data_IF_969786051552
#
_entry.id   IF_969786051552
#
_cell.length_a   1.000
_cell.length_b   1.000
_cell.length_c   1.000
_cell.angle_alpha   90.00
_cell.angle_beta   90.00
_cell.angle_gamma   90.00
#
_symmetry.space_group_name_H-M   'P 1'
#
loop_
_entity.id
_entity.type
_entity.pdbx_description
1 polymer ?
#
# COMPACT_ATOMS: atom_id res chain seq x y z
N UNK A 1 5.32 -17.59 18.67
CA UNK A 1 5.43 -18.41 17.68
C UNK A 1 6.25 -17.80 16.93
N UNK A 2 7.32 -18.78 16.24
CA UNK A 2 7.72 -18.13 15.01
C UNK A 2 7.00 -18.17 13.82
N UNK A 3 7.53 -17.46 13.19
CA UNK A 3 6.60 -17.36 11.86
C UNK A 3 6.59 -18.75 10.71
N UNK A 4 5.73 -18.67 10.35
CA UNK A 4 6.32 -20.27 9.24
C UNK A 4 6.43 -19.61 8.08
N UNK A 5 7.69 -20.21 7.16
CA UNK A 5 8.56 -19.71 6.34
C UNK A 5 7.63 -19.25 4.98
N UNK A 6 6.13 -20.09 4.84
CA UNK A 6 5.36 -19.64 3.58
C UNK A 6 4.64 -18.51 4.26
N UNK A 7 4.59 -18.20 5.41
CA UNK A 7 3.45 -16.95 5.84
C UNK A 7 4.64 -15.54 5.24
N UNK A 8 5.91 -15.70 5.67
CA UNK A 8 7.09 -14.65 5.08
C UNK A 8 7.01 -14.34 3.53
N UNK A 9 7.00 -15.21 2.73
CA UNK A 9 7.16 -15.67 1.61
C UNK A 9 5.39 -15.17 1.43
N UNK A 10 4.31 -15.42 1.43
CA UNK A 10 3.36 -14.46 1.09
C UNK A 10 3.15 -13.01 1.22
N UNK A 11 3.57 -12.75 2.50
CA UNK A 11 3.87 -11.50 2.92
C UNK A 11 4.95 -11.00 1.81
N UNK A 12 5.82 -11.18 1.54
CA UNK A 12 7.40 -10.52 1.04
C UNK A 12 6.35 -10.63 -0.51
N UNK A 13 5.95 -11.17 -0.91
CA UNK A 13 4.98 -11.79 -2.38
C UNK A 13 4.10 -10.38 -2.36
N UNK A 14 2.63 -10.50 -1.71
CA UNK A 14 1.87 -8.74 -1.50
C UNK A 14 2.35 -7.83 -1.39
N UNK A 15 3.78 -7.36 -0.38
CA UNK A 15 4.48 -6.54 -0.97
C UNK A 15 5.31 -5.85 -2.07
N UNK A 16 6.08 -6.49 -3.16
CA UNK A 16 6.27 -6.62 -3.91
C UNK A 16 5.27 -6.54 -5.26
N UNK A 17 4.22 -7.49 -5.08
CA UNK A 17 3.21 -7.70 -5.99
C UNK A 17 2.49 -5.46 -6.03
N UNK A 18 2.50 -5.36 -4.88
CA UNK A 18 1.62 -4.07 -4.17
C UNK A 18 2.81 -2.81 -4.94
N UNK A 19 4.09 -2.83 -4.70
CA UNK A 19 4.95 -2.47 -5.50
C UNK A 19 4.87 -2.01 -6.67
N UNK A 20 4.84 -3.39 -7.26
CA UNK A 20 4.78 -3.26 -8.95
C UNK A 20 3.70 -2.31 -9.73
N UNK A 21 2.75 -2.78 -8.68
CA UNK A 21 1.20 -2.24 -9.09
C UNK A 21 1.67 -0.35 -9.27
N UNK A 22 1.74 -0.21 -7.99
CA UNK A 22 2.12 1.28 -7.40
C UNK A 22 3.28 1.55 -8.34
N UNK A 23 4.23 1.30 -9.23
CA UNK A 23 5.17 1.75 -10.10
C UNK A 23 4.72 1.88 -11.37
N UNK A 24 3.89 0.78 -11.75
CA UNK A 24 3.35 0.49 -13.32
C UNK A 24 1.93 2.04 -12.99
N UNK A 25 1.41 1.90 -12.08
CA UNK A 25 0.44 3.36 -12.50
C UNK A 25 1.03 4.85 -12.76
N UNK A 26 2.06 4.71 -11.52
CA UNK A 26 2.99 5.96 -12.09
C UNK A 26 3.72 5.84 -12.74
N UNK A 27 4.49 5.13 -13.58
CA UNK A 27 4.32 5.46 -15.08
C UNK A 27 3.92 5.41 -15.98
N UNK A 28 2.67 4.91 -15.84
CA UNK A 28 1.46 5.32 -16.91
C UNK A 28 0.94 6.62 -17.15
N UNK A 29 1.13 7.77 -15.88
CA UNK A 29 1.24 8.83 -15.92
C UNK A 29 2.29 9.71 -15.65
N UNK A 30 3.29 9.40 -16.47
CA UNK A 30 4.40 9.92 -16.59
C UNK A 30 5.15 9.91 -15.45
N UNK A 31 4.97 10.02 -14.16
CA UNK A 31 5.52 10.07 -13.21
C UNK A 31 7.09 9.08 -12.71
N UNK A 32 8.14 9.26 -13.87
CA UNK A 32 9.14 8.35 -13.64
C UNK A 32 10.15 8.67 -12.76
N UNK A 33 9.98 9.79 -11.24
CA UNK A 33 11.33 10.07 -10.71
C UNK A 33 11.16 8.80 -9.50
N UNK A 34 9.89 7.64 -9.35
CA UNK A 34 10.04 6.63 -8.48
C UNK A 34 10.68 5.75 -9.39
N UNK A 35 10.89 5.68 -10.50
CA UNK A 35 11.82 4.45 -10.95
C UNK A 35 13.10 4.39 -10.45
N UNK A 36 13.91 5.78 -9.86
CA UNK A 36 15.00 5.97 -9.16
C UNK A 36 14.93 5.43 -8.07
N UNK A 37 13.70 5.42 -7.20
CA UNK A 37 13.42 4.62 -5.73
C UNK A 37 13.23 3.42 -6.22
N UNK A 38 12.88 2.62 -7.35
CA UNK A 38 12.69 1.08 -7.56
C UNK A 38 13.98 1.38 -7.23
N UNK A 39 14.49 1.23 -8.67
CA UNK A 39 16.09 0.57 -8.93
C UNK A 39 16.76 0.76 -7.13
N UNK A 40 16.61 1.57 -5.99
CA UNK A 40 17.26 1.39 -5.17
C UNK A 40 16.93 0.20 -3.99
N UNK A 41 15.19 0.24 -4.13
CA UNK A 41 15.01 -0.76 -3.40
C UNK A 41 15.06 -2.57 -4.25
N UNK A 42 14.77 -2.39 -5.04
CA UNK A 42 15.35 -3.47 -6.32
C UNK A 42 16.78 -3.98 -6.23
N UNK A 43 17.62 -2.92 -5.86
CA UNK A 43 18.81 -3.55 -5.46
C UNK A 43 19.34 -4.30 -4.17
N UNK A 44 18.49 -4.36 -2.75
CA UNK A 44 18.67 -4.90 -1.54
C UNK A 44 17.82 -6.02 -1.60
N UNK A 45 16.85 -5.81 -2.86
CA UNK A 45 15.65 -6.89 -2.76
C UNK A 45 16.69 -8.23 -3.42
N UNK A 46 17.67 -8.08 -4.60
CA UNK A 46 18.06 -9.37 -5.19
C UNK A 46 19.72 -9.58 -4.95
N UNK A 47 20.09 -8.46 -4.11
CA UNK A 47 21.35 -8.53 -2.99
C UNK A 47 20.75 -9.87 -2.10
N UNK A 48 19.42 -9.39 -1.48
CA UNK A 48 18.85 -10.31 0.10
C UNK A 48 18.90 -11.99 -0.75
N UNK A 49 17.80 -12.07 -1.99
CA UNK A 49 17.50 -13.42 -2.23
C UNK A 49 18.42 -13.81 -3.23
N UNK A 50 19.65 -13.33 -3.81
CA UNK A 50 20.38 -14.40 -4.61
C UNK A 50 21.90 -13.98 -4.00
N UNK A 51 22.24 -13.72 -2.77
CA UNK A 51 23.47 -13.02 -2.14
C UNK A 51 24.44 -12.24 -2.84
N UNK A 52 24.25 -11.02 -3.83
CA UNK A 52 24.87 -10.91 -4.82
C UNK A 52 25.43 -9.25 -3.72
N UNK A 53 26.33 -8.76 -4.53
CA UNK A 53 26.85 -7.73 -3.98
C UNK A 53 26.29 -6.27 -5.11
N UNK A 54 25.49 -6.24 -5.19
CA UNK A 54 25.37 -4.65 -6.30
C UNK A 54 24.95 -3.72 -5.94
N UNK A 55 25.23 -2.36 -6.82
CA UNK A 55 25.47 -1.58 -5.67
C UNK A 55 24.64 -0.31 -7.24
N UNK A 56 24.37 0.57 -6.84
CA UNK A 56 24.02 1.39 -7.86
C UNK A 56 24.89 2.39 -8.52
N UNK A 57 25.03 1.92 -9.84
CA UNK A 57 25.64 2.41 -10.52
C UNK A 57 25.93 4.28 -11.08
N UNK A 58 24.61 4.88 -10.79
CA UNK A 58 24.63 6.03 -11.05
C UNK A 58 24.93 7.09 -9.85
N UNK A 59 25.75 6.37 -8.90
CA UNK A 59 26.23 7.32 -7.67
C UNK A 59 27.74 7.11 -8.19
N UNK A 60 28.07 7.04 -9.50
CA UNK A 60 29.31 7.60 -9.99
C UNK A 60 29.68 8.05 -11.20
N UNK A 61 28.82 8.33 -11.95
CA UNK A 61 29.02 8.75 -13.39
C UNK A 61 27.41 8.86 -14.28
N UNK A 62 27.43 10.34 -14.93
CA UNK A 62 26.09 10.48 -15.24
C UNK A 62 26.17 10.16 -16.90
N UNK A 63 26.52 9.00 -17.23
CA UNK A 63 26.29 8.56 -18.51
C UNK A 63 26.07 7.13 -18.65
N UNK A 64 24.62 7.30 -18.82
CA UNK A 64 23.74 6.04 -18.16
C UNK A 64 24.19 5.03 -19.67
N UNK A 65 24.81 4.27 -18.83
CA UNK A 65 25.68 2.97 -19.25
C UNK A 65 24.80 1.84 -19.61
N UNK A 66 23.28 1.67 -19.80
CA UNK A 66 22.95 0.22 -20.27
C UNK A 66 22.16 -0.38 -19.36
N UNK A 67 22.90 0.23 -18.03
CA UNK A 67 22.51 -0.27 -16.85
C UNK A 67 22.56 0.35 -15.50
N UNK A 68 21.73 0.06 -14.67
CA UNK A 68 21.35 0.96 -13.69
C UNK A 68 21.87 -0.05 -12.28
N UNK A 69 22.56 -1.20 -12.26
CA UNK A 69 23.37 -1.74 -10.93
C UNK A 69 24.09 -2.83 -11.38
N UNK A 70 25.15 -2.89 -11.00
CA UNK A 70 26.54 -3.34 -10.75
C UNK A 70 27.14 -4.12 -9.82
N UNK A 71 27.17 -5.38 -9.75
CA UNK A 71 28.41 -6.31 -9.33
C UNK A 71 29.33 -6.63 -9.55
N UNK A 72 30.63 -5.90 -9.24
CA UNK A 72 31.91 -6.04 -9.47
C UNK A 72 32.46 -7.54 -9.50
N UNK A 73 32.39 -7.91 -8.16
CA UNK A 73 32.83 -9.38 -8.02
C UNK A 73 31.87 -10.50 -8.63
N UNK A 74 31.11 -10.83 -8.87
CA UNK A 74 30.29 -11.37 -9.44
C UNK A 74 30.41 -11.47 -11.19
N UNK A 75 30.22 -10.26 -11.95
CA UNK A 75 30.54 -10.00 -12.71
C UNK A 75 29.03 -9.68 -13.50
N UNK A 76 28.24 -8.79 -13.07
CA UNK A 76 26.77 -8.71 -12.57
C UNK A 76 26.42 -7.32 -13.53
N UNK A 77 25.71 -7.22 -14.07
CA UNK A 77 24.88 -5.85 -15.23
C UNK A 77 23.06 -6.13 -14.48
N UNK A 78 22.87 -5.12 -14.28
CA UNK A 78 21.32 -4.90 -14.08
C UNK A 78 20.82 -3.82 -14.46
N UNK A 79 19.91 -3.69 -15.44
CA UNK A 79 18.86 -2.61 -15.93
C UNK A 79 17.26 -3.17 -15.15
N UNK A 80 17.28 -1.79 -14.12
CA UNK A 80 15.91 -1.61 -13.88
C UNK A 80 15.43 -0.98 -14.85
N UNK A 81 13.50 -1.67 -15.01
CA UNK A 81 13.00 -1.26 -15.95
C UNK A 81 11.70 -1.24 -15.30
N UNK A 82 10.81 0.03 -15.61
CA UNK A 82 9.34 -0.37 -15.69
C UNK A 82 8.60 -0.45 -17.45
N UNK A 83 9.56 -0.40 -18.19
CA UNK A 83 9.50 -0.77 -19.48
C UNK A 83 10.36 -1.91 -19.45
N UNK A 84 9.60 -3.26 -20.74
CA UNK A 84 10.25 -3.55 -20.72
C UNK A 84 9.55 -4.06 -22.55
N UNK A 85 10.49 -3.59 -23.22
CA UNK A 85 10.21 -3.68 -24.87
C UNK A 85 11.20 -4.28 -25.38
N UNK A 86 11.49 -4.63 -26.48
CA UNK A 86 12.15 -5.27 -27.24
C UNK A 86 13.50 -4.19 -27.48
N UNK A 87 13.20 -2.99 -28.11
CA UNK A 87 13.59 -1.93 -28.27
C UNK A 87 14.46 -1.12 -26.74
N UNK A 88 13.71 -1.02 -25.85
CA UNK A 88 14.65 -1.02 -24.70
C UNK A 88 15.71 -1.66 -24.06
N UNK A 89 15.25 -2.63 -24.09
CA UNK A 89 16.36 -4.23 -23.93
C UNK A 89 18.02 -3.83 -24.57
N UNK A 90 17.24 -3.62 -26.11
CA UNK A 90 18.50 -3.84 -27.21
C UNK A 90 19.26 -2.47 -27.07
N UNK A 91 18.32 -1.62 -26.67
CA UNK A 91 19.05 -0.36 -26.59
C UNK A 91 20.17 -0.24 -25.22
N UNK A 92 19.55 -0.66 -24.09
CA UNK A 92 20.12 -1.23 -22.77
C UNK A 92 21.85 -1.77 -23.29
N UNK A 93 21.81 -3.03 -23.98
CA UNK A 93 22.80 -3.87 -24.36
C UNK A 93 23.80 -2.94 -25.46
N UNK A 94 23.06 -1.95 -25.93
CA UNK A 94 24.37 -1.68 -26.98
C UNK A 94 24.74 -0.27 -26.18
N UNK A 95 24.09 0.17 -25.15
CA UNK A 95 24.86 1.34 -24.55
C UNK A 95 25.94 0.72 -23.80
N UNK A 96 26.61 -0.45 -23.48
CA UNK A 96 27.49 -0.84 -22.24
C UNK A 96 28.68 -1.30 -23.30
N UNK A 97 29.66 -0.97 -22.24
CA UNK A 97 30.84 -0.54 -22.77
C UNK A 97 31.42 -2.11 -22.67
N UNK A 98 31.29 -2.54 -23.65
CA UNK A 98 32.06 -4.17 -23.93
C UNK A 98 33.46 -4.25 -23.80
N UNK A 99 34.46 -3.06 -23.98
CA UNK A 99 35.82 -2.60 -23.57
C UNK A 99 35.88 -3.15 -21.65
N UNK A 100 35.46 -2.76 -21.10
CA UNK A 100 35.01 -2.61 -19.36
C UNK A 100 34.37 -3.22 -19.04
N UNK A 101 33.39 -4.17 -19.55
CA UNK A 101 32.73 -4.87 -18.88
C UNK A 101 33.01 -6.53 -19.63
N UNK A 102 33.87 -6.66 -19.90
CA UNK A 102 34.04 -7.78 -21.15
C UNK A 102 33.79 -9.62 -19.86
N UNK A 103 32.70 -10.36 -20.48
CA UNK A 103 32.68 -11.38 -20.20
C UNK A 103 31.64 -11.21 -18.26
N UNK A 104 30.62 -9.83 -18.49
CA UNK A 104 29.79 -9.60 -17.70
C UNK A 104 28.70 -10.64 -17.91
N UNK A 105 27.66 -10.88 -16.68
CA UNK A 105 25.84 -11.13 -17.39
C UNK A 105 25.52 -10.24 -16.87
N UNK A 106 25.01 -9.62 -18.22
CA UNK A 106 23.91 -8.57 -18.23
C UNK A 106 22.26 -9.32 -17.90
N UNK A 107 21.70 -9.02 -17.04
CA UNK A 107 20.19 -8.89 -16.45
C UNK A 107 19.57 -8.06 -16.89
N UNK A 108 17.97 -7.92 -17.11
CA UNK A 108 16.86 -6.72 -17.64
C UNK A 108 15.43 -7.29 -16.77
N UNK A 109 15.63 -6.12 -15.11
CA UNK A 109 14.28 -6.53 -14.20
C UNK A 109 13.38 -6.00 -14.63
N UNK A 110 12.19 -6.18 -15.25
CA UNK A 110 11.15 -5.75 -15.53
C UNK A 110 10.23 -5.30 -13.80
N UNK A 111 10.12 -4.44 -13.96
CA UNK A 111 9.34 -3.59 -12.43
C UNK A 111 7.73 -3.70 -12.54
N UNK A 112 7.48 -3.30 -13.71
CA UNK A 112 5.98 -3.05 -14.23
C UNK A 112 5.71 -4.47 -14.47
N UNK A 113 3.60 -4.35 -14.30
CA UNK A 113 2.71 -5.55 -14.41
C UNK A 113 2.81 -5.67 -16.25
N UNK A 114 4.09 -5.76 -16.78
CA UNK A 114 3.58 -5.85 -18.37
C UNK A 114 4.26 -7.51 -18.86
N UNK A 115 3.38 -8.35 -19.67
CA UNK A 115 3.70 -9.30 -19.95
C UNK A 115 4.76 -9.50 -20.80
N UNK A 116 6.16 -10.20 -20.10
CA UNK A 116 7.55 -10.16 -20.78
C UNK A 116 7.66 -11.65 -21.33
N UNK A 117 6.44 -12.63 -21.13
CA UNK A 117 6.68 -14.36 -21.97
C UNK A 117 7.19 -13.81 -23.89
N UNK A 118 6.93 -13.24 -24.17
CA UNK A 118 6.89 -12.76 -25.70
C UNK A 118 8.17 -11.70 -25.74
N UNK A 119 8.38 -11.29 -25.00
CA UNK A 119 10.13 -10.65 -24.80
C UNK A 119 10.93 -11.66 -24.57
N UNK A 120 11.01 -12.39 -24.13
CA UNK A 120 12.04 -13.67 -23.61
C UNK A 120 12.31 -14.35 -24.74
N UNK A 121 10.97 -14.35 -25.42
CA UNK A 121 11.19 -15.53 -27.31
C UNK A 121 11.89 -14.46 -28.19
N UNK A 122 12.41 -13.51 -28.21
CA UNK A 122 12.65 -12.18 -28.97
C UNK A 122 14.29 -12.97 -29.24
N UNK A 123 15.08 -12.35 -30.36
CA UNK A 123 16.42 -12.61 -30.87
C UNK A 123 16.82 -11.33 -30.45
N UNK A 124 17.79 -10.85 -29.82
CA UNK A 124 18.86 -9.45 -29.57
C UNK A 124 20.31 -9.36 -30.38
N UNK A 125 20.74 -8.51 -30.72
CA UNK A 125 22.00 -8.24 -30.92
C UNK A 125 22.54 -8.09 -29.60
N UNK A 126 23.68 -8.65 -29.54
CA UNK A 126 24.62 -9.21 -28.29
C UNK A 126 26.15 -9.16 -29.23
N UNK A 127 26.59 -8.04 -28.27
CA UNK A 127 28.27 -8.68 -28.81
C UNK A 127 28.93 -9.86 -27.79
N UNK A 128 29.90 -10.22 -28.73
CA UNK A 128 30.44 -11.79 -28.65
C UNK A 128 30.72 -11.71 -27.14
N UNK A 129 31.39 -10.65 -26.52
CA UNK A 129 31.69 -10.78 -24.64
C UNK A 129 31.03 -10.26 -24.13
N UNK A 130 29.64 -9.80 -24.12
CA UNK A 130 28.47 -9.53 -23.35
C UNK A 130 27.66 -11.04 -22.75
N UNK A 131 27.02 -11.50 -21.94
CA UNK A 131 26.14 -12.35 -21.65
C UNK A 131 25.38 -12.28 -21.29
N UNK A 132 23.94 -12.87 -22.36
CA UNK A 132 22.70 -12.14 -21.86
C UNK A 132 22.25 -13.42 -22.52
N UNK A 133 21.63 -14.10 -21.78
CA UNK A 133 20.05 -15.30 -22.25
C UNK A 133 18.77 -14.70 -21.91
N UNK A 134 18.29 -14.95 -23.17
CA UNK A 134 16.47 -13.64 -22.80
C UNK A 134 15.45 -14.58 -21.83
N UNK A 135 15.53 -15.78 -21.92
CA UNK A 135 15.26 -16.43 -21.21
C UNK A 135 15.49 -17.03 -19.97
N UNK A 136 16.47 -16.60 -19.63
CA UNK A 136 16.85 -17.15 -17.90
C UNK A 136 17.47 -15.35 -17.42
N UNK A 137 17.88 -14.60 -17.94
CA UNK A 137 18.60 -13.27 -17.29
C UNK A 137 17.27 -12.08 -17.91
N UNK A 138 16.26 -11.93 -18.52
CA UNK A 138 15.33 -11.05 -18.17
C UNK A 138 14.14 -11.38 -16.99
N UNK A 139 13.91 -10.80 -16.12
CA UNK A 139 12.99 -11.34 -14.71
C UNK A 139 11.98 -10.12 -14.83
N UNK A 140 10.74 -10.41 -13.60
CA UNK A 140 10.47 -10.21 -13.24
C UNK A 140 9.47 -10.09 -11.76
N UNK A 141 8.92 -9.61 -11.29
CA UNK A 141 8.50 -9.58 -9.48
C UNK A 141 8.23 -11.13 -9.18
N UNK A 142 7.27 -11.65 -10.30
CA UNK A 142 6.89 -12.98 -10.25
C UNK A 142 8.25 -14.16 -10.38
N UNK A 143 8.95 -13.51 -11.17
CA UNK A 143 10.56 -14.69 -10.94
C UNK A 143 11.58 -14.21 -9.66
N UNK A 144 11.37 -12.90 -8.97
CA UNK A 144 11.66 -12.73 -7.46
C UNK A 144 11.15 -13.60 -6.65
N UNK A 145 9.91 -13.17 -6.89
CA UNK A 145 8.87 -14.21 -5.85
C UNK A 145 8.83 -15.41 -5.91
N UNK A 146 9.53 -16.52 -6.72
CA UNK A 146 9.53 -17.67 -7.27
C UNK A 146 11.08 -18.06 -6.53
N UNK A 147 11.69 -17.54 -6.52
CA UNK A 147 13.14 -17.31 -5.54
C UNK A 147 13.08 -17.45 -4.25
N UNK A 148 11.98 -16.70 -3.58
CA UNK A 148 11.73 -16.99 -2.01
C UNK A 148 11.48 -17.96 -1.24
N UNK A 149 11.61 -19.05 -2.06
CA UNK A 149 11.51 -20.57 -1.39
C UNK A 149 12.80 -21.27 -1.22
N UNK A 150 13.45 -20.10 -1.83
CA UNK A 150 14.90 -20.77 -1.72
C UNK A 150 16.10 -20.24 -0.81
N UNK A 151 15.23 -19.58 -0.54
CA UNK A 151 16.31 -18.23 0.69
C UNK A 151 15.57 -18.76 2.22
N UNK A 152 16.83 -18.72 2.64
CA UNK A 152 16.24 -19.11 4.03
C UNK A 152 15.80 -17.85 4.72
N UNK A 153 15.13 -18.46 6.00
CA UNK A 153 14.27 -18.18 6.70
C UNK A 153 14.66 -16.85 7.58
N UNK A 154 15.79 -17.07 8.09
CA UNK A 154 16.90 -15.51 8.77
C UNK A 154 16.63 -14.37 7.52
N UNK A 155 17.05 -14.60 6.22
CA UNK A 155 17.21 -13.40 5.32
C UNK A 155 15.52 -13.11 4.57
N UNK A 156 14.68 -14.18 4.71
CA UNK A 156 13.42 -13.45 4.48
C UNK A 156 12.82 -12.52 5.56
N UNK A 157 13.06 -12.67 6.91
CA UNK A 157 12.76 -12.23 8.01
C UNK A 157 13.10 -10.78 7.56
N UNK A 158 14.93 -10.59 7.12
CA UNK A 158 15.27 -9.26 7.42
C UNK A 158 15.19 -8.57 5.96
N UNK A 159 14.41 -9.63 4.79
CA UNK A 159 13.69 -9.04 3.52
C UNK A 159 12.44 -7.96 3.78
N UNK A 160 11.54 -8.96 4.71
CA UNK A 160 9.86 -8.41 5.11
C UNK A 160 10.53 -7.29 5.61
N UNK A 161 11.45 -7.30 6.69
CA UNK A 161 11.32 -5.67 7.72
C UNK A 161 12.23 -4.33 6.45
N UNK A 162 12.71 -4.62 5.96
CA UNK A 162 13.28 -3.84 4.72
C UNK A 162 12.39 -3.48 3.89
N UNK A 163 11.39 -4.60 3.48
CA UNK A 163 10.50 -4.11 2.51
C UNK A 163 9.42 -3.22 3.06
N UNK A 164 8.99 -3.77 4.50
CA UNK A 164 8.06 -2.42 5.17
C UNK A 164 8.27 -2.01 5.34
N UNK A 165 9.93 -1.34 6.19
CA UNK A 165 10.10 0.16 5.89
C UNK A 165 10.77 0.86 4.68
N UNK A 166 10.66 0.23 3.46
CA UNK A 166 10.64 0.88 2.12
C UNK A 166 9.40 1.34 1.77
N UNK A 167 8.06 0.73 2.14
CA UNK A 167 7.01 0.41 1.49
C UNK A 167 5.70 0.50 2.12
N UNK A 168 6.01 1.36 3.46
CA UNK A 168 4.90 1.56 4.69
C UNK A 168 3.99 1.75 4.36
N UNK A 169 4.13 3.25 3.64
CA UNK A 169 3.41 3.83 2.86
C UNK A 169 1.85 3.90 1.56
N UNK A 170 3.04 2.69 0.87
CA UNK A 170 2.10 2.46 -0.08
C UNK A 170 0.64 1.68 0.44
N UNK A 171 1.74 0.45 1.63
CA UNK A 171 0.49 -0.86 1.79
C UNK A 171 -0.49 0.07 2.56
N UNK A 172 -0.09 0.87 3.39
CA UNK A 172 -1.29 1.31 4.57
C UNK A 172 -2.13 2.56 3.47
N UNK A 173 -2.02 2.04 2.23
CA UNK A 173 -2.98 2.72 1.38
C UNK A 173 -4.43 1.73 1.27
N UNK A 174 -3.68 0.43 1.04
CA UNK A 174 -4.60 -1.06 0.56
C UNK A 174 -5.18 -1.45 1.97
N UNK A 175 -4.34 -1.86 3.00
CA UNK A 175 -4.41 -2.25 3.99
C UNK A 175 -5.58 -1.69 4.74
N UNK A 176 -5.71 -0.39 5.10
CA UNK A 176 -6.74 0.16 5.11
C UNK A 176 -7.98 0.39 5.00
N UNK A 177 -7.94 0.37 3.45
CA UNK A 177 -9.41 -0.05 2.77
C UNK A 177 -9.97 -1.18 2.88
N UNK A 178 -9.31 -2.01 3.14
CA UNK A 178 -9.67 -3.73 4.06
C UNK A 178 -9.91 -3.55 5.11
N UNK A 179 -8.99 -3.03 5.80
CA UNK A 179 -9.70 -2.81 7.34
C UNK A 179 -10.81 -2.43 7.29
N UNK A 180 -10.65 -0.85 7.07
CA UNK A 180 -12.21 -0.25 6.99
C UNK A 180 -13.04 -1.26 6.24
N UNK A 181 -13.20 -1.90 5.27
CA UNK A 181 -14.67 -2.57 4.82
C UNK A 181 -14.80 -4.03 5.96
N UNK A 182 -13.84 -4.43 6.39
CA UNK A 182 -14.43 -5.03 7.48
C UNK A 182 -15.02 -4.69 8.56
N UNK A 183 -14.55 -3.49 9.52
CA UNK A 183 -15.24 -2.89 10.12
C UNK A 183 -16.36 -2.19 10.17
N UNK A 184 -16.39 -2.09 8.81
CA UNK A 184 -17.82 -1.16 8.67
C UNK A 184 -18.36 -2.77 8.39
N UNK A 185 -18.38 -3.71 7.70
CA UNK A 185 -19.22 -4.64 7.32
C UNK A 185 -20.02 -5.32 8.95
N UNK A 186 -18.74 -5.21 9.93
CA UNK A 186 -19.20 -5.44 11.86
C UNK A 186 -20.18 -4.61 11.77
N UNK A 187 -19.88 -3.07 11.86
CA UNK A 187 -20.62 -2.16 12.12
C UNK A 187 -21.99 -2.49 11.51
N UNK A 188 -22.06 -2.52 10.46
CA UNK A 188 -23.76 -2.68 9.92
C UNK A 188 -24.27 -4.07 10.00
N UNK A 189 -23.79 -4.73 10.75
CA UNK A 189 -24.64 -6.57 11.48
C UNK A 189 -25.47 -6.18 12.78
N UNK A 190 -25.02 -5.52 13.26
CA UNK A 190 -25.67 -4.79 14.72
C UNK A 190 -26.84 -4.18 14.76
N UNK A 191 -27.75 -4.65 13.74
CA UNK A 191 -29.20 -3.44 13.97
C UNK A 191 -30.31 -3.99 13.23
N UNK A 192 -31.46 -4.51 13.97
CA UNK A 192 -32.82 -5.10 13.79
C UNK A 192 -33.84 -3.94 13.84
N UNK A 193 -33.37 -2.70 14.09
CA UNK A 193 -34.15 -1.56 14.39
C UNK A 193 -33.90 -0.37 13.40
N UNK A 194 -34.71 0.02 12.22
CA UNK A 194 -34.61 1.21 11.74
C UNK A 194 -34.91 2.52 12.50
N UNK A 195 -33.95 3.90 12.65
CA UNK A 195 -34.00 4.65 12.80
C UNK A 195 -33.78 5.52 11.82
N UNK A 196 -34.99 6.03 11.63
CA UNK A 196 -34.86 7.16 10.10
C UNK A 196 -34.48 8.63 10.36
N UNK A 197 -33.15 8.82 10.04
CA UNK A 197 -32.59 10.51 10.19
C UNK A 197 -32.97 10.96 8.95
N UNK A 198 -34.14 11.82 9.68
CA UNK A 198 -35.00 12.89 8.57
C UNK A 198 -34.18 13.44 7.58
N UNK A 199 -33.39 14.23 8.08
CA UNK A 199 -31.88 15.02 8.05
C UNK A 199 -31.25 14.82 6.31
N UNK A 200 -31.83 15.03 4.88
CA UNK A 200 -31.19 14.34 4.06
C UNK A 200 -30.57 16.19 4.17
N UNK A 201 -29.68 16.39 4.80
CA UNK A 201 -28.50 17.70 4.11
C UNK A 201 -27.03 17.24 3.72
N UNK A 202 -26.64 16.91 2.37
CA UNK A 202 -25.73 17.22 2.16
C UNK A 202 -24.73 17.79 2.06
N UNK A 203 -24.65 19.28 2.64
CA UNK A 203 -23.34 20.18 2.61
C UNK A 203 -22.71 19.67 2.56
N UNK A 204 -21.47 19.86 2.48
CA UNK A 204 -20.09 19.58 2.68
C UNK A 204 -19.62 20.82 3.13
N UNK A 205 -19.34 20.62 4.86
CA UNK A 205 -18.95 21.95 6.10
C UNK A 205 -17.38 22.10 5.86
N UNK A 206 -17.07 23.15 5.90
CA UNK A 206 -15.51 23.46 6.27
C UNK A 206 -15.14 22.95 7.46
N UNK A 207 -14.29 21.89 7.41
CA UNK A 207 -14.03 21.20 9.13
C UNK A 207 -13.81 22.12 10.09
N UNK A 208 -12.88 23.24 9.99
CA UNK A 208 -12.44 23.70 10.71
C UNK A 208 -13.76 24.75 11.75
N UNK A 209 -14.81 24.89 10.93
CA UNK A 209 -15.63 26.00 11.36
C UNK A 209 -16.47 24.80 12.46
N UNK A 210 -16.39 23.70 11.91
CA UNK A 210 -16.84 22.88 13.12
C UNK A 210 -16.24 22.30 13.98
N UNK A 211 -14.44 22.30 14.04
CA UNK A 211 -14.12 21.94 14.90
C UNK A 211 -14.28 23.28 16.60
N UNK A 212 -14.23 24.26 15.63
CA UNK A 212 -14.34 25.77 16.45
C UNK A 212 -15.61 25.49 16.93
N UNK A 213 -16.68 25.13 16.47
CA UNK A 213 -17.88 25.53 17.05
C UNK A 213 -18.36 24.49 18.21
N UNK A 214 -17.91 23.10 18.04
CA UNK A 214 -17.90 21.91 18.90
C UNK A 214 -17.09 21.75 19.98
N UNK A 215 -15.77 22.86 19.64
CA UNK A 215 -14.65 22.68 20.71
C UNK A 215 -14.29 21.67 20.88
N UNK A 216 -13.35 21.62 19.79
CA UNK A 216 -12.96 20.57 19.43
C UNK A 216 -11.12 21.11 18.87
N UNK A 217 -10.57 21.80 19.79
CA UNK A 217 -9.22 22.64 19.45
C UNK A 217 -8.00 21.51 19.97
N UNK A 218 -8.15 20.85 20.87
CA UNK A 218 -6.81 20.06 21.35
C UNK A 218 -6.63 18.78 20.46
N UNK A 219 -7.87 18.47 19.54
CA UNK A 219 -7.56 16.79 18.73
C UNK A 219 -8.18 17.98 17.66
N UNK A 220 -7.64 19.03 17.13
CA UNK A 220 -7.73 19.48 15.58
C UNK A 220 -7.03 18.73 14.75
N UNK A 221 -5.43 18.43 15.19
CA UNK A 221 -4.70 18.13 14.46
C UNK A 221 -4.77 16.90 13.91
N UNK A 222 -5.58 15.81 15.06
CA UNK A 222 -6.03 14.32 14.74
C UNK A 222 -7.10 14.12 13.84
N UNK A 223 -7.93 14.95 13.98
CA UNK A 223 -9.30 15.20 13.02
C UNK A 223 -8.74 15.31 11.41
N UNK A 224 -7.77 16.84 11.50
CA UNK A 224 -7.54 16.80 10.17
C UNK A 224 -6.50 15.88 9.61
N UNK A 225 -5.50 15.00 10.07
CA UNK A 225 -4.81 13.66 9.80
C UNK A 225 -5.89 12.90 9.29
N UNK A 226 -6.58 12.48 9.24
CA UNK A 226 -8.05 11.33 9.65
C UNK A 226 -8.26 11.80 8.15
N UNK A 227 -8.73 13.38 8.31
CA UNK A 227 -9.63 13.18 7.31
C UNK A 227 -9.01 13.09 5.89
N UNK A 228 -7.66 13.64 5.66
CA UNK A 228 -7.39 13.08 4.80
C UNK A 228 -7.49 11.63 4.00
N UNK A 229 -7.78 10.06 4.46
CA UNK A 229 -8.11 9.45 4.52
C UNK A 229 -9.94 8.97 4.17
N UNK A 230 -10.56 10.31 4.16
CA UNK A 230 -12.14 9.76 4.66
C UNK A 230 -12.41 9.53 3.07
N UNK A 231 -11.54 9.65 2.31
CA UNK A 231 -11.44 8.69 0.45
C UNK A 231 -11.92 7.51 0.17
N UNK A 232 -11.29 6.95 1.16
CA UNK A 232 -11.39 5.32 1.37
C UNK A 232 -12.41 4.89 1.99
N UNK A 233 -13.13 5.33 3.02
CA UNK A 233 -13.85 5.19 3.76
C UNK A 233 -15.44 5.31 2.99
N UNK A 234 -15.39 6.58 1.94
CA UNK A 234 -16.43 6.82 1.07
C UNK A 234 -16.36 5.62 -0.39
N UNK A 235 -15.38 5.45 -0.73
CA UNK A 235 -15.15 4.28 -1.90
C UNK A 235 -15.55 2.75 -1.23
N UNK A 236 -15.41 2.52 0.09
CA UNK A 236 -15.97 1.04 0.47
C UNK A 236 -17.18 1.60 0.60
N UNK A 237 -17.79 2.19 0.97
CA UNK A 237 -19.69 2.64 0.85
C UNK A 237 -19.81 2.51 0.01
N UNK A 238 -19.58 3.05 -1.26
CA UNK A 238 -20.07 2.86 -2.56
C UNK A 238 -20.27 1.10 -3.29
N UNK A 239 -19.02 0.93 -3.05
CA UNK A 239 -18.92 -0.85 -3.76
C UNK A 239 -19.84 -1.74 -2.64
N UNK A 240 -19.76 -1.36 -1.73
CA UNK A 240 -21.29 -1.91 -0.76
C UNK A 240 -22.73 -1.66 -1.06
N UNK A 241 -22.80 -0.30 -1.60
CA UNK A 241 -24.33 0.37 -2.23
C UNK A 241 -24.15 -0.69 -3.52
N UNK A 242 -22.92 -0.56 -4.47
CA UNK A 242 -23.18 -1.54 -5.85
C UNK A 242 -23.74 -3.13 -5.59
N UNK A 243 -23.52 -3.55 -4.42
CA UNK A 243 -24.20 -4.78 -4.05
C UNK A 243 -25.47 -4.67 -3.26
N UNK A 244 -26.72 -3.51 -3.50
CA UNK A 244 -27.79 -3.15 -3.00
C UNK A 244 -27.71 -3.48 -1.34
N UNK A 245 -26.75 -3.06 -0.76
CA UNK A 245 -26.92 -3.61 0.76
C UNK A 245 -26.94 -1.88 1.22
N UNK A 246 -27.52 -1.14 2.43
CA UNK A 246 -27.92 -0.40 3.04
C UNK A 246 -27.04 -0.16 4.02
N UNK A 247 -25.72 -0.75 3.59
CA UNK A 247 -24.82 -0.62 4.71
C UNK A 247 -23.61 1.02 5.56
N UNK A 248 -23.85 1.68 4.77
CA UNK A 248 -23.41 3.31 4.90
C UNK A 248 -24.74 3.88 6.08
N UNK A 249 -25.85 3.43 5.76
CA UNK A 249 -26.64 4.31 6.60
C UNK A 249 -26.90 2.91 8.34
N UNK A 250 -26.69 2.31 8.52
CA UNK A 250 -26.39 1.11 9.37
C UNK A 250 -25.27 1.50 10.10
N UNK A 251 -23.69 2.23 9.42
CA UNK A 251 -22.78 1.94 10.32
C UNK A 251 -22.99 3.82 11.22
N UNK A 252 -23.53 4.56 10.13
CA UNK A 252 -23.99 5.82 10.28
C UNK A 252 -24.59 5.73 11.81
N UNK A 253 -26.13 4.92 11.81
CA UNK A 253 -26.90 4.76 12.89
C UNK A 253 -25.98 4.19 14.01
N UNK A 254 -25.21 3.60 13.73
CA UNK A 254 -24.55 2.62 15.05
C UNK A 254 -23.73 3.85 15.62
N UNK A 255 -23.07 4.53 15.00
CA UNK A 255 -22.22 5.85 15.26
C UNK A 255 -23.16 6.75 15.76
N UNK A 256 -23.89 7.33 15.56
CA UNK A 256 -24.94 8.59 15.99
C UNK A 256 -25.63 7.52 17.70
N UNK A 257 -26.39 6.72 17.40
CA UNK A 257 -26.70 5.83 18.34
C UNK A 257 -25.86 5.91 19.58
N UNK A 258 -24.36 5.55 19.66
CA UNK A 258 -23.35 5.17 20.07
C UNK A 258 -22.99 6.50 21.47
N UNK A 259 -22.99 7.72 20.22
CA UNK A 259 -22.82 9.36 20.27
C UNK A 259 -23.82 9.59 21.18
N UNK A 260 -24.84 9.59 20.96
CA UNK A 260 -26.02 9.68 21.60
C UNK A 260 -26.02 9.26 23.09
N UNK A 261 -25.92 8.03 23.37
CA UNK A 261 -25.94 7.24 24.18
C UNK A 261 -24.69 8.05 25.42
N UNK A 262 -23.70 8.84 25.24
CA UNK A 262 -22.31 9.44 25.81
C UNK A 262 -22.69 10.38 25.97
N UNK A 263 -23.22 11.63 25.46
CA UNK A 263 -24.02 12.23 25.66
C UNK A 263 -24.84 12.72 26.74
N UNK A 264 -25.25 11.56 27.28
CA UNK A 264 -26.11 11.03 28.25
C UNK A 264 -25.19 11.04 29.75
N UNK A 265 -23.55 10.94 29.30
CA UNK A 265 -22.73 10.36 30.47
C UNK A 265 -21.44 11.57 30.39
N UNK A 266 -21.46 12.38 29.76
CA UNK A 266 -19.95 13.16 29.81
C UNK A 266 -20.93 14.38 28.90
N UNK A 267 -20.18 15.83 29.60
CA UNK A 267 -20.37 17.14 29.12
C UNK A 267 -19.13 17.36 27.96
N UNK A 268 -18.01 16.71 28.28
CA UNK A 268 -16.51 16.92 27.63
C UNK A 268 -16.61 16.85 26.22
N UNK A 269 -16.83 17.29 25.16
CA UNK A 269 -16.82 16.90 23.85
C UNK A 269 -15.30 16.16 23.44
N UNK A 270 -14.82 16.53 23.70
CA UNK A 270 -13.50 15.83 23.45
C UNK A 270 -13.44 14.56 24.44
N UNK A 271 -14.00 14.01 25.20
CA UNK A 271 -13.65 12.71 25.67
C UNK A 271 -15.08 12.06 25.50
N UNK A 272 -16.00 12.55 24.85
CA UNK A 272 -17.06 11.94 24.31
C UNK A 272 -16.29 11.55 22.80
N UNK A 273 -15.43 12.15 22.25
CA UNK A 273 -14.70 11.61 20.97
C UNK A 273 -14.36 10.19 20.72
N UNK A 274 -13.49 10.65 22.14
CA UNK A 274 -12.48 9.18 22.51
C UNK A 274 -13.10 8.17 23.26
N UNK A 275 -13.84 7.83 23.86
CA UNK A 275 -14.83 6.91 23.78
C UNK A 275 -15.90 6.58 23.04
N UNK A 276 -15.94 7.81 21.97
CA UNK A 276 -16.94 7.12 21.33
C UNK A 276 -16.07 6.38 20.38
N UNK A 277 -14.98 5.91 19.99
CA UNK A 277 -13.96 5.68 19.20
C UNK A 277 -13.91 3.83 20.00
N UNK A 278 -13.36 4.41 21.43
CA UNK A 278 -12.89 3.03 22.08
C UNK A 278 -14.43 2.21 22.57
N UNK A 279 -15.75 2.88 22.21
CA UNK A 279 -16.93 1.78 22.48
C UNK A 279 -17.31 1.11 21.17
N UNK A 280 -16.69 1.91 20.07
CA UNK A 280 -16.63 1.12 18.49
C UNK A 280 -15.91 -0.31 18.36
N UNK A 281 -14.78 0.59 19.02
CA UNK A 281 -13.41 -0.67 19.32
C UNK A 281 -13.92 -1.76 20.05
N UNK A 282 -14.34 -1.54 21.28
CA UNK A 282 -15.36 -2.67 22.08
C UNK A 282 -15.82 -3.95 21.12
N UNK A 283 -17.17 -3.11 20.49
CA UNK A 283 -18.42 -3.53 19.29
C UNK A 283 -17.21 -4.46 18.44
N UNK A 284 -16.20 -4.14 17.76
CA UNK A 284 -15.18 -4.29 17.01
C UNK A 284 -14.26 -5.90 17.55
N UNK A 285 -14.02 -5.47 18.35
CA UNK A 285 -13.35 -6.65 18.52
C UNK A 285 -13.93 -7.61 19.42
N UNK A 286 -15.73 -7.77 19.98
CA UNK A 286 -16.29 -8.68 20.44
C UNK A 286 -17.16 -9.22 19.31
N UNK A 287 -16.95 -8.83 18.12
CA UNK A 287 -17.63 -9.40 16.89
C UNK A 287 -17.46 -11.27 16.35
N UNK A 288 -17.64 -11.94 15.97
CA UNK A 288 -18.00 -13.26 15.87
C UNK A 288 -17.43 -13.26 14.46
N UNK A 289 -16.44 -12.51 13.50
CA UNK A 289 -16.35 -12.27 12.45
C UNK A 289 -14.91 -12.65 12.94
N UNK A 290 -14.23 -13.47 11.92
CA UNK A 290 -13.07 -14.01 12.67
C UNK A 290 -11.93 -13.23 11.78
N UNK A 291 -12.20 -12.19 10.72
CA UNK A 291 -11.84 -11.73 9.90
C UNK A 291 -10.20 -10.49 11.09
N UNK A 292 -11.35 -10.03 12.07
CA UNK A 292 -10.87 -9.42 12.99
C UNK A 292 -9.55 -9.85 14.02
N UNK A 293 -9.51 -10.95 14.21
CA UNK A 293 -8.08 -11.34 14.06
C UNK A 293 -6.66 -11.45 13.62
N UNK A 294 -6.72 -10.64 12.51
CA UNK A 294 -5.98 -10.47 11.60
C UNK A 294 -5.51 -9.10 11.47
N UNK A 295 -6.12 -7.90 11.91
CA UNK A 295 -5.68 -6.55 11.94
C UNK A 295 -5.07 -6.17 13.54
N UNK A 296 -4.36 -5.49 13.62
CA UNK A 296 -3.86 -5.06 14.89
C UNK A 296 -4.88 -4.14 15.42
N UNK A 297 -4.47 -3.96 16.85
CA UNK A 297 -4.88 -2.95 17.64
C UNK A 297 -4.78 -1.50 17.11
N UNK A 298 -3.91 -1.18 16.79
CA UNK A 298 -3.59 0.34 16.19
C UNK A 298 -4.52 0.39 14.55
N UNK A 299 -4.56 -0.79 14.19
CA UNK A 299 -5.45 -0.36 12.49
C UNK A 299 -6.63 -0.57 12.71
N UNK A 300 -7.19 -0.86 13.90
CA UNK A 300 -8.63 -1.17 14.11
C UNK A 300 -9.22 0.21 14.81
N UNK A 301 -8.22 0.82 15.40
CA UNK A 301 -8.57 2.03 16.15
C UNK A 301 -7.86 3.21 15.02
N UNK A 302 -7.15 3.07 14.04
CA UNK A 302 -7.03 4.19 13.06
C UNK A 302 -8.28 4.02 11.84
N UNK A 303 -8.67 3.00 11.74
CA UNK A 303 -10.13 2.53 10.86
C UNK A 303 -11.56 3.21 11.45
N UNK A 304 -11.61 3.13 12.76
CA UNK A 304 -12.28 3.65 13.29
C UNK A 304 -12.60 4.95 12.96
N UNK A 305 -11.45 5.26 13.72
CA UNK A 305 -11.36 7.12 13.20
C UNK A 305 -11.15 7.74 12.37
N UNK A 306 -11.33 7.44 11.31
CA UNK A 306 -11.73 7.85 9.84
C UNK A 306 -12.69 7.46 9.66
N UNK A 307 -13.49 6.46 10.21
CA UNK A 307 -14.73 6.25 10.09
C UNK A 307 -15.89 7.16 10.82
N UNK A 308 -15.31 7.71 12.13
CA UNK A 308 -16.17 8.41 13.02
C UNK A 308 -15.92 10.00 12.55
N UNK A 309 -14.81 10.36 11.75
CA UNK A 309 -14.62 11.81 11.35
C UNK A 309 -15.77 11.70 9.46
N UNK A 310 -15.59 10.81 9.12
CA UNK A 310 -16.68 10.49 8.09
C UNK A 310 -18.06 11.16 8.43
N UNK A 311 -18.66 10.26 9.93
CA UNK A 311 -19.81 10.78 10.64
C UNK A 311 -19.57 12.27 10.82
N UNK A 312 -18.35 12.60 11.44
CA UNK A 312 -18.64 14.12 11.81
C UNK A 312 -18.77 14.82 10.49
N UNK A 313 -17.86 14.57 9.82
CA UNK A 313 -18.37 15.57 8.44
C UNK A 313 -19.55 15.16 8.17
N UNK A 314 -20.42 14.08 8.21
CA UNK A 314 -21.84 14.35 7.61
C UNK A 314 -22.82 15.01 8.72
N UNK A 315 -22.34 15.43 9.71
CA UNK A 315 -23.17 16.21 10.68
C UNK A 315 -24.06 15.42 11.47
N UNK A 316 -23.74 14.09 11.06
CA UNK A 316 -24.24 12.65 11.99
C UNK A 316 -23.70 12.36 13.57
N UNK A 317 -23.06 12.94 13.99
CA UNK A 317 -22.70 13.41 15.12
C UNK A 317 -21.76 14.87 15.43
N UNK A 318 -21.73 15.38 16.62
CA UNK A 318 -21.72 16.62 16.87
C UNK A 318 -22.76 17.89 16.23
N UNK A 319 -22.99 18.98 16.67
CA UNK A 319 -23.40 19.60 16.21
C UNK A 319 -22.93 20.53 15.01
N UNK A 320 -23.84 20.99 14.34
CA UNK A 320 -23.82 21.28 13.20
C UNK A 320 -23.74 23.26 13.28
N UNK A 321 -22.53 23.22 12.48
CA UNK A 321 -22.55 25.36 12.89
C UNK A 321 -23.31 26.06 11.92
N UNK A 322 -24.04 26.89 12.86
CA UNK A 322 -25.22 27.46 11.71
C UNK A 322 -26.36 27.19 12.27
N UNK A 323 -26.34 25.91 13.10
CA UNK A 323 -28.00 26.17 13.86
C UNK A 323 -27.88 26.77 15.24
#
# INVERSE_FOLDING_TARGET
MSESKNSLIERIALRLSTYQTYISNLSKIGKTDENLNAERIYTDVINIIFNLELSNYNSVIFNNPGFDLIDKKNKILIQVSATCSKDKIQNSLSKININEYQNYNFKFLCISNQEIKNVKKLKFQITNTLLFEPKKDIWDVSFLIQHLYEVDIIKLEKLLTYLNQETLDIVNFKTLSSDIATIINILSTKMDNEYEDNNNNNKVFNIEEKIVYNNLFSIRKYIYNNASSISKVIKVYEEFEKQGKNISKNVINQISRTYYELLSKYDNPIKIFWELIANLENIVKNSSNLDIKNISLENITSSLSVIVIDAFMKCKIYKKPGE
#
